data_IF_038626256106
#
_entry.id   IF_038626256106
#
_cell.length_a   1.000
_cell.length_b   1.000
_cell.length_c   1.000
_cell.angle_alpha   90.00
_cell.angle_beta   90.00
_cell.angle_gamma   90.00
#
_symmetry.space_group_name_H-M   'P 1'
#
loop_
_entity.id
_entity.type
_entity.pdbx_description
1 polymer ?
#
# COMPACT_ATOMS: atom_id res chain seq x y z
N UNK A 1 -82.67 -4.01 -16.67
CA UNK A 1 -81.76 -3.96 -15.63
C UNK A 1 -80.48 -3.70 -16.18
N UNK A 2 -79.63 -2.67 -16.23
CA UNK A 2 -78.61 -2.82 -16.54
C UNK A 2 -77.87 -2.27 -15.44
N UNK A 3 -77.08 -3.30 -15.13
CA UNK A 3 -76.10 -3.18 -13.55
C UNK A 3 -74.90 -2.35 -14.46
N UNK A 4 -74.54 -1.38 -13.50
CA UNK A 4 -73.03 -1.02 -14.06
C UNK A 4 -72.52 -1.45 -12.21
N UNK A 5 -71.00 -1.37 -13.01
CA UNK A 5 -70.06 -2.38 -12.06
C UNK A 5 -68.96 -1.33 -12.01
N UNK A 6 -68.71 -0.94 -10.68
CA UNK A 6 -67.38 0.12 -10.30
C UNK A 6 -66.59 -0.82 -10.15
N UNK A 7 -65.55 -0.68 -10.98
CA UNK A 7 -63.93 -1.45 -10.42
C UNK A 7 -63.25 -0.29 -9.85
N UNK A 8 -63.30 -0.07 -8.42
CA UNK A 8 -62.43 0.67 -7.85
C UNK A 8 -60.66 0.19 -7.80
N UNK A 9 -59.97 1.14 -9.01
CA UNK A 9 -58.73 0.61 -8.70
C UNK A 9 -58.10 1.50 -7.78
N UNK A 10 -57.66 0.95 -6.65
CA UNK A 10 -56.39 1.25 -6.07
C UNK A 10 -55.64 1.27 -6.32
N UNK A 11 -55.32 2.43 -6.88
CA UNK A 11 -53.60 2.92 -6.96
C UNK A 11 -52.31 2.66 -5.27
N UNK A 12 -51.92 1.60 -5.84
CA UNK A 12 -50.90 1.34 -4.49
C UNK A 12 -49.96 2.54 -4.69
N UNK A 13 -49.86 3.60 -3.85
CA UNK A 13 -48.42 4.61 -4.38
C UNK A 13 -47.33 3.61 -3.73
N UNK A 14 -46.89 2.74 -4.17
CA UNK A 14 -44.81 2.60 -3.54
C UNK A 14 -44.29 4.32 -3.99
N UNK A 15 -44.28 4.53 -2.61
CA UNK A 15 -43.06 5.81 -2.77
C UNK A 15 -41.71 4.66 -2.77
N UNK A 16 -41.43 5.08 -3.76
CA UNK A 16 -39.89 4.90 -4.02
C UNK A 16 -39.20 5.79 -3.49
N UNK A 17 -38.58 5.44 -2.32
CA UNK A 17 -37.59 5.85 -1.61
C UNK A 17 -36.56 5.82 -2.40
N UNK A 18 -35.88 6.99 -3.01
CA UNK A 18 -35.00 6.98 -3.79
C UNK A 18 -33.56 7.27 -2.49
N UNK A 19 -33.36 6.55 -2.23
CA UNK A 19 -32.16 6.21 -1.46
C UNK A 19 -31.07 7.16 -2.18
N UNK A 20 -30.78 8.56 -2.21
CA UNK A 20 -29.96 9.07 -2.65
C UNK A 20 -28.71 8.74 -2.32
N UNK A 21 -27.48 8.61 -2.74
CA UNK A 21 -26.05 8.30 -2.26
C UNK A 21 -26.01 9.63 -1.68
N UNK A 22 -26.15 10.23 -0.92
CA UNK A 22 -25.82 11.67 -0.60
C UNK A 22 -24.68 11.89 0.91
N UNK A 23 -23.73 11.64 0.75
CA UNK A 23 -22.74 11.84 2.33
C UNK A 23 -22.26 13.45 2.15
N UNK A 24 -22.21 13.45 3.65
CA UNK A 24 -22.37 15.13 4.05
C UNK A 24 -21.25 15.08 4.60
N UNK A 25 -20.84 16.46 4.92
CA UNK A 25 -19.36 16.34 5.36
C UNK A 25 -19.30 15.91 6.45
N UNK A 26 -18.44 15.72 6.89
CA UNK A 26 -17.88 14.94 8.38
C UNK A 26 -16.55 15.75 8.68
N UNK A 27 -15.65 15.56 8.03
CA UNK A 27 -14.01 15.82 8.67
C UNK A 27 -13.33 16.15 7.65
N UNK A 28 -12.34 17.38 7.48
CA UNK A 28 -11.14 17.19 6.98
C UNK A 28 -9.83 17.66 7.11
N UNK A 29 -9.21 17.45 6.20
CA UNK A 29 -7.62 17.65 6.42
C UNK A 29 -6.86 18.40 5.16
N UNK A 30 -7.23 19.87 5.14
CA UNK A 30 -6.58 20.65 4.71
C UNK A 30 -5.94 22.31 4.91
N UNK A 31 -5.04 22.97 4.24
CA UNK A 31 -4.28 23.88 4.42
C UNK A 31 -3.19 24.05 6.11
N UNK A 32 -3.32 24.86 6.61
CA UNK A 32 -2.71 25.22 7.93
C UNK A 32 -2.75 24.13 8.89
N UNK A 33 -4.11 23.30 9.13
CA UNK A 33 -4.41 22.52 10.08
C UNK A 33 -4.29 21.01 9.44
N UNK A 34 -4.00 20.84 7.98
CA UNK A 34 -4.20 19.82 7.54
C UNK A 34 -2.92 18.45 8.66
N UNK A 35 -2.49 18.64 9.09
CA UNK A 35 -1.47 17.87 10.08
C UNK A 35 -2.05 17.62 11.84
N UNK A 36 -2.86 18.52 12.14
CA UNK A 36 -3.53 18.79 13.30
C UNK A 36 -4.28 17.54 13.98
N UNK A 37 -4.90 16.34 13.56
CA UNK A 37 -5.23 15.24 13.93
C UNK A 37 -4.24 14.16 13.13
N UNK A 38 -3.32 13.69 12.92
CA UNK A 38 -2.68 12.81 12.38
C UNK A 38 -1.46 12.67 13.44
N UNK A 39 -1.24 11.28 13.83
CA UNK A 39 -0.07 10.53 14.35
C UNK A 39 1.02 10.81 13.35
N UNK A 40 2.25 11.18 14.21
CA UNK A 40 3.34 10.96 13.21
C UNK A 40 4.15 9.54 13.98
N UNK A 41 4.54 8.46 13.27
CA UNK A 41 4.84 7.54 13.68
C UNK A 41 6.53 6.79 14.59
N UNK A 42 7.45 8.01 14.42
CA UNK A 42 8.40 7.91 15.24
C UNK A 42 9.03 6.37 15.27
N UNK A 43 9.13 5.66 14.07
CA UNK A 43 10.05 4.76 14.35
C UNK A 43 10.46 4.30 12.76
N UNK A 44 11.30 3.07 12.90
CA UNK A 44 11.73 2.31 11.59
C UNK A 44 10.77 1.53 11.09
N UNK A 45 10.43 1.51 9.65
CA UNK A 45 9.50 0.60 8.63
C UNK A 45 9.83 -1.19 9.05
N UNK A 46 9.31 -1.25 10.14
CA UNK A 46 9.15 -2.81 10.56
C UNK A 46 7.84 -3.62 10.07
N UNK A 47 7.15 -2.55 9.83
CA UNK A 47 5.62 -3.12 9.00
C UNK A 47 6.12 -3.98 7.63
N UNK A 48 6.58 -2.72 6.82
CA UNK A 48 7.32 -3.72 5.51
C UNK A 48 8.06 -3.73 5.08
N UNK A 49 8.84 -3.30 6.12
CA UNK A 49 10.46 -3.85 6.22
C UNK A 49 11.47 -2.90 5.41
N UNK A 50 11.15 -2.04 4.98
CA UNK A 50 11.21 -0.91 4.04
C UNK A 50 12.11 0.13 4.82
N UNK A 51 13.27 0.70 3.73
CA UNK A 51 14.71 0.93 3.81
C UNK A 51 14.51 2.24 4.60
N UNK A 52 13.68 2.90 6.03
CA UNK A 52 13.28 4.29 6.11
C UNK A 52 13.05 4.25 7.73
N UNK A 53 13.46 5.62 8.13
CA UNK A 53 12.78 5.64 9.58
C UNK A 53 11.72 6.70 9.24
N UNK A 54 10.62 6.09 9.62
CA UNK A 54 9.65 7.32 10.02
C UNK A 54 9.48 8.45 10.78
N UNK A 55 9.83 9.81 10.85
CA UNK A 55 10.51 10.57 11.97
C UNK A 55 8.90 10.98 12.70
N UNK A 56 9.21 11.52 13.66
CA UNK A 56 8.50 11.69 14.87
C UNK A 56 7.76 13.47 14.20
N UNK A 57 6.86 13.80 15.19
CA UNK A 57 6.42 15.48 13.91
C UNK A 57 7.37 15.73 14.12
N UNK A 58 8.09 16.54 15.33
CA UNK A 58 9.08 17.37 15.84
C UNK A 58 10.24 17.61 14.77
N UNK A 59 10.71 16.01 14.40
CA UNK A 59 11.43 16.05 13.30
C UNK A 59 11.30 16.49 11.97
N UNK A 60 10.07 16.01 11.72
CA UNK A 60 9.41 15.66 10.52
C UNK A 60 9.50 17.44 9.87
N UNK A 61 8.90 18.49 11.14
CA UNK A 61 8.67 19.94 10.93
C UNK A 61 10.30 20.41 10.58
N UNK A 62 11.60 20.05 11.89
CA UNK A 62 12.55 20.84 11.97
C UNK A 62 13.60 20.14 10.41
N UNK A 63 13.26 19.43 10.09
CA UNK A 63 14.05 18.50 8.58
C UNK A 63 13.26 19.14 7.47
N UNK A 64 11.89 20.12 7.43
CA UNK A 64 10.98 20.35 6.58
C UNK A 64 10.60 19.02 5.74
N UNK A 65 10.29 18.00 6.17
CA UNK A 65 9.89 17.08 5.42
C UNK A 65 7.96 17.18 5.54
N UNK A 66 7.65 17.86 6.14
CA UNK A 66 5.96 18.10 6.40
C UNK A 66 6.06 19.87 6.80
N UNK A 67 5.21 20.02 5.69
CA UNK A 67 4.72 21.61 5.47
C UNK A 67 4.01 21.69 4.67
N UNK A 68 3.19 23.40 5.05
CA UNK A 68 2.30 23.79 4.29
C UNK A 68 2.85 24.82 3.21
N UNK A 69 2.67 24.02 1.93
CA UNK A 69 3.33 25.33 0.91
C UNK A 69 2.70 26.44 0.07
N UNK A 70 2.97 27.73 -0.43
CA UNK A 70 2.55 29.06 -0.80
C UNK A 70 1.48 28.60 -0.87
N UNK A 71 0.93 27.50 -1.90
CA UNK A 71 -0.29 27.04 -2.35
C UNK A 71 -1.28 26.66 -1.32
N UNK A 72 -0.86 26.43 -0.06
CA UNK A 72 -1.82 26.08 0.40
C UNK A 72 -2.18 24.60 0.82
N UNK A 73 -1.19 23.38 -0.06
CA UNK A 73 -1.27 22.39 0.07
C UNK A 73 -0.40 21.94 1.25
N UNK A 74 -0.64 20.68 1.54
CA UNK A 74 0.15 19.64 2.26
C UNK A 74 1.10 19.01 1.67
N UNK A 75 2.63 19.13 1.92
CA UNK A 75 3.69 18.53 1.18
C UNK A 75 4.25 17.39 2.42
N UNK A 76 4.86 16.48 2.01
CA UNK A 76 4.91 15.15 2.58
C UNK A 76 5.88 14.11 1.85
N UNK A 77 7.10 14.91 2.19
CA UNK A 77 8.35 14.35 1.60
C UNK A 77 9.18 13.52 2.15
N UNK A 78 10.06 12.58 1.14
CA UNK A 78 11.49 11.79 1.84
C UNK A 78 12.77 13.09 2.13
N UNK A 79 13.66 12.61 2.81
CA UNK A 79 14.77 13.34 2.75
C UNK A 79 15.88 12.92 1.84
N UNK A 80 15.77 14.34 1.00
CA UNK A 80 16.27 14.59 -0.37
C UNK A 80 17.79 15.12 0.51
N UNK A 81 18.19 15.64 1.16
CA UNK A 81 19.09 16.47 1.74
C UNK A 81 20.58 15.27 2.08
N UNK A 82 20.07 14.13 2.78
CA UNK A 82 20.96 13.56 3.30
C UNK A 82 22.10 12.87 2.34
N UNK A 83 23.71 12.83 2.57
CA UNK A 83 24.09 11.69 1.40
C UNK A 83 24.86 10.52 3.08
N UNK A 84 23.76 9.42 2.77
CA UNK A 84 24.24 8.61 3.99
C UNK A 84 25.04 7.66 3.47
N UNK A 85 26.33 7.59 3.93
CA UNK A 85 27.41 6.94 4.18
C UNK A 85 26.71 5.14 3.91
N UNK A 86 27.65 4.13 3.28
CA UNK A 86 27.14 2.74 3.37
C UNK A 86 27.83 2.43 4.53
N UNK A 87 26.53 1.34 5.33
CA UNK A 87 26.82 0.76 6.84
C UNK A 87 25.91 -0.30 6.42
N UNK A 88 26.04 -1.30 7.62
CA UNK A 88 25.33 -2.69 7.32
C UNK A 88 23.63 -2.24 7.21
N UNK A 89 23.29 -1.50 8.21
CA UNK A 89 21.97 -0.55 8.19
C UNK A 89 21.95 0.63 8.11
N UNK A 90 21.01 1.00 7.10
CA UNK A 90 20.75 2.28 6.91
C UNK A 90 19.45 2.90 6.64
N UNK A 91 18.68 3.76 7.30
CA UNK A 91 17.68 4.29 6.53
C UNK A 91 17.14 5.45 6.46
N UNK A 92 16.41 6.01 5.34
CA UNK A 92 16.83 6.97 5.04
C UNK A 92 15.18 7.71 5.80
N UNK A 93 15.34 9.17 6.04
CA UNK A 93 14.17 9.56 7.12
C UNK A 93 12.94 9.86 5.75
N UNK A 94 12.04 9.47 6.42
CA UNK A 94 10.59 9.56 5.85
C UNK A 94 9.41 10.02 6.38
N UNK A 95 8.07 9.79 6.60
CA UNK A 95 6.76 10.27 7.03
C UNK A 95 5.79 8.80 7.09
N UNK A 96 5.43 8.62 7.59
CA UNK A 96 4.04 7.86 7.68
C UNK A 96 3.05 8.71 9.40
N UNK A 97 1.92 9.07 8.41
CA UNK A 97 1.16 9.67 8.67
C UNK A 97 -0.35 8.63 9.33
N UNK A 98 -0.68 8.45 10.70
CA UNK A 98 -1.82 8.01 10.89
C UNK A 98 -3.43 8.93 11.50
N UNK A 99 -4.03 8.89 10.96
CA UNK A 99 -5.54 9.80 11.41
C UNK A 99 -5.91 9.30 12.98
N UNK A 100 -5.98 10.03 13.58
CA UNK A 100 -6.51 9.77 15.00
C UNK A 100 -8.18 9.67 14.47
N UNK A 101 -8.97 10.09 13.90
CA UNK A 101 -10.38 9.71 13.49
C UNK A 101 -10.10 8.36 13.04
N UNK A 102 -11.11 7.84 13.03
CA UNK A 102 -11.70 6.27 12.39
C UNK A 102 -12.98 6.91 11.49
N UNK A 103 -13.01 5.61 10.34
CA UNK A 103 -14.08 5.47 9.18
C UNK A 103 -14.44 4.28 9.42
N UNK A 104 -15.91 3.71 9.37
CA UNK A 104 -16.33 2.59 8.83
C UNK A 104 -17.75 2.52 7.45
N UNK A 105 -18.79 1.59 8.00
CA UNK A 105 -19.58 2.02 7.22
C UNK A 105 -20.66 2.86 7.07
N UNK A 106 -20.80 3.39 5.62
CA UNK A 106 -21.09 4.44 5.54
C UNK A 106 -20.35 5.95 5.29
N UNK A 107 -19.31 5.49 4.96
CA UNK A 107 -17.76 6.58 5.03
C UNK A 107 -17.68 7.02 3.57
N UNK A 108 -17.11 7.81 3.27
CA UNK A 108 -16.78 8.33 2.14
C UNK A 108 -15.64 9.49 2.34
N UNK A 109 -14.09 8.73 1.78
CA UNK A 109 -13.06 9.51 1.99
C UNK A 109 -12.61 10.08 0.60
N UNK A 110 -12.12 11.39 0.47
CA UNK A 110 -11.78 11.53 -0.68
C UNK A 110 -10.53 11.99 -0.33
N UNK A 111 -9.34 11.86 -1.28
CA UNK A 111 -7.84 12.74 -1.37
C UNK A 111 -8.11 13.56 -3.18
N UNK A 112 -7.61 14.64 -2.67
CA UNK A 112 -7.61 15.73 -4.09
C UNK A 112 -5.65 15.78 -3.92
N UNK A 113 -4.89 14.95 -4.76
CA UNK A 113 -3.41 15.29 -4.43
C UNK A 113 -3.25 16.11 -5.87
N UNK A 114 -1.83 16.20 -5.88
CA UNK A 114 -1.64 17.28 -7.57
C UNK A 114 0.23 16.25 -7.85
N UNK A 115 0.74 15.90 -6.75
CA UNK A 115 1.45 15.35 -6.74
C UNK A 115 1.29 13.46 -5.87
N UNK A 116 2.16 12.69 -6.24
CA UNK A 116 2.12 11.34 -5.55
C UNK A 116 3.38 10.66 -5.58
N UNK A 117 4.32 10.43 -4.37
CA UNK A 117 5.41 9.89 -4.65
C UNK A 117 5.97 8.92 -5.83
N UNK A 118 6.52 9.04 -6.54
CA UNK A 118 7.38 7.52 -7.46
C UNK A 118 8.80 8.06 -7.77
N UNK A 119 9.56 7.02 -8.00
CA UNK A 119 10.84 6.72 -8.43
C UNK A 119 11.13 5.53 -8.32
N UNK A 120 12.30 4.63 -8.53
CA UNK A 120 13.14 3.55 -8.35
C UNK A 120 13.13 3.68 -6.98
N UNK A 121 13.49 2.57 -6.31
CA UNK A 121 12.93 2.11 -4.64
C UNK A 121 11.88 2.62 -4.21
N UNK A 122 10.87 3.85 -4.42
CA UNK A 122 9.84 4.10 -3.81
C UNK A 122 8.52 3.93 -3.61
N UNK A 123 8.22 3.41 -2.81
CA UNK A 123 6.31 2.71 -2.48
C UNK A 123 5.75 3.54 -1.42
N UNK A 124 4.84 4.48 -2.10
CA UNK A 124 4.21 5.48 -1.61
C UNK A 124 2.89 4.53 -1.15
N UNK A 125 1.92 5.02 0.08
CA UNK A 125 0.56 4.51 0.21
C UNK A 125 0.01 5.23 1.25
N UNK A 126 -1.49 5.87 0.37
CA UNK A 126 -2.45 6.03 1.15
C UNK A 126 -3.72 4.95 1.13
N UNK A 127 -3.97 4.51 2.06
CA UNK A 127 -4.64 3.41 2.66
C UNK A 127 -5.90 3.76 4.04
N UNK A 128 -5.88 2.86 4.19
CA UNK A 128 -6.83 2.24 5.66
C UNK A 128 -6.71 1.30 6.77
N UNK A 129 -6.37 0.74 7.66
CA UNK A 129 -6.24 0.33 8.32
C UNK A 129 -7.10 0.00 9.42
N UNK A 130 -7.90 -1.34 9.81
CA UNK A 130 -9.14 -1.64 10.64
C UNK A 130 -8.22 -1.60 11.93
N UNK A 131 -8.93 -1.43 12.76
CA UNK A 131 -8.72 -1.02 14.52
C UNK A 131 -9.65 -2.46 15.36
N UNK A 132 -8.97 -2.99 16.43
CA UNK A 132 -8.94 -3.41 17.50
C UNK A 132 -8.93 -5.41 17.40
N UNK A 133 -8.22 -5.47 16.04
CA UNK A 133 -8.34 -7.01 15.97
C UNK A 133 -6.61 -6.94 15.17
N UNK A 134 -5.73 -7.88 15.61
CA UNK A 134 -4.55 -7.64 14.77
C UNK A 134 -4.52 -8.07 13.15
N UNK A 135 -4.17 -7.63 12.71
CA UNK A 135 -3.70 -7.80 10.86
C UNK A 135 -3.59 -9.21 10.80
N UNK A 136 -4.85 -9.61 9.64
CA UNK A 136 -5.80 -8.95 8.73
C UNK A 136 -7.07 -8.69 9.07
N UNK A 137 -7.00 -9.16 10.48
CA UNK A 137 -7.90 -9.19 11.33
C UNK A 137 -9.43 -8.19 11.50
N UNK A 138 -9.35 -7.50 10.83
CA UNK A 138 -9.95 -5.92 11.35
C UNK A 138 -9.64 -5.15 9.42
N UNK A 139 -9.33 -5.92 8.32
CA UNK A 139 -9.18 -5.76 6.93
C UNK A 139 -8.22 -4.47 7.13
N UNK A 140 -8.04 -4.23 5.88
CA UNK A 140 -6.89 -3.02 4.97
C UNK A 140 -7.74 -2.96 4.17
N UNK A 141 -7.40 -1.54 3.48
CA UNK A 141 -7.84 -1.18 1.81
C UNK A 141 -6.84 -0.31 1.72
N UNK A 142 -6.27 -0.29 0.88
CA UNK A 142 -5.21 0.25 -0.41
C UNK A 142 -5.61 0.58 -1.18
N UNK A 143 -5.97 2.08 -1.24
CA UNK A 143 -6.79 3.26 -2.07
C UNK A 143 -5.65 3.54 -3.34
N UNK A 144 -4.38 4.34 -2.56
CA UNK A 144 -2.99 4.03 -4.12
C UNK A 144 -2.28 3.33 -2.79
N UNK A 145 -1.63 2.72 -4.31
CA UNK A 145 -0.61 1.63 -3.91
C UNK A 145 0.13 1.52 -5.06
N UNK A 146 1.41 1.58 -4.88
CA UNK A 146 2.21 1.72 -6.14
C UNK A 146 3.41 1.00 -5.65
N UNK A 147 4.11 0.21 -6.54
CA UNK A 147 6.14 0.67 -6.48
C UNK A 147 7.00 1.05 -7.24
N UNK A 148 7.96 1.72 -7.20
CA UNK A 148 9.08 1.90 -8.40
C UNK A 148 8.71 3.19 -9.26
N UNK A 149 8.71 2.31 -10.46
CA UNK A 149 8.56 3.24 -11.93
C UNK A 149 6.92 2.70 -12.45
N UNK A 150 6.12 2.19 -11.66
CA UNK A 150 4.81 1.96 -12.03
C UNK A 150 4.30 3.21 -12.66
N UNK A 151 3.30 3.04 -13.76
CA UNK A 151 2.59 4.17 -14.57
C UNK A 151 1.63 4.37 -14.34
N UNK A 152 0.71 3.26 -13.46
CA UNK A 152 -0.55 3.01 -13.34
C UNK A 152 -0.62 2.60 -11.83
N UNK A 153 -1.82 3.04 -10.64
CA UNK A 153 -2.24 2.71 -9.43
C UNK A 153 -2.68 1.28 -9.63
N UNK A 154 -2.76 0.51 -7.94
CA UNK A 154 -3.54 -0.82 -7.86
C UNK A 154 -4.21 -0.40 -6.44
N UNK A 155 -5.57 -0.83 -6.43
CA UNK A 155 -6.38 -1.12 -5.12
C UNK A 155 -6.48 -2.31 -4.90
N UNK A 156 -6.45 -2.77 -3.53
CA UNK A 156 -6.00 -4.19 -2.97
C UNK A 156 -6.82 -4.13 -1.64
N UNK A 157 -7.74 -5.36 -1.66
CA UNK A 157 -8.21 -5.06 0.18
C UNK A 157 -7.58 -7.01 0.84
N UNK A 158 -7.14 -6.55 1.81
CA UNK A 158 -6.55 -7.73 2.51
C UNK A 158 -7.58 -8.18 3.77
N UNK A 159 -7.80 -9.28 3.81
CA UNK A 159 -8.99 -9.55 5.05
C UNK A 159 -8.10 -11.19 5.59
N UNK A 160 -9.27 -11.61 6.29
CA UNK A 160 -9.26 -13.12 6.99
C UNK A 160 -9.99 -13.53 5.47
N UNK A 161 -10.03 -15.21 5.72
CA UNK A 161 -10.34 -15.76 4.59
C UNK A 161 -11.60 -16.03 4.32
N UNK A 162 -12.31 -15.55 3.09
CA UNK A 162 -13.98 -15.56 2.83
C UNK A 162 -14.52 -14.15 2.19
N UNK A 163 -13.91 -13.47 2.37
CA UNK A 163 -14.27 -12.09 1.25
C UNK A 163 -13.41 -12.37 0.09
N UNK A 164 -13.84 -11.93 -0.97
CA UNK A 164 -13.51 -12.37 -2.24
C UNK A 164 -14.58 -11.38 -3.25
N UNK A 165 -13.18 -10.56 -4.18
CA UNK A 165 -13.79 -9.87 -5.13
C UNK A 165 -14.22 -10.34 -6.04
N UNK A 166 -15.24 -9.87 -6.43
CA UNK A 166 -16.55 -10.71 -7.49
C UNK A 166 -16.34 -10.68 -9.35
N UNK A 167 -16.01 -11.76 -9.44
CA UNK A 167 -15.38 -11.84 -10.47
C UNK A 167 -16.29 -11.02 -12.03
N UNK A 168 -17.63 -10.58 -11.66
CA UNK A 168 -18.42 -10.04 -12.32
C UNK A 168 -18.55 -9.04 -12.24
N UNK A 169 -17.90 -8.46 -10.83
CA UNK A 169 -18.07 -6.88 -10.40
C UNK A 169 -18.21 -6.04 -11.31
N UNK A 170 -18.99 -4.19 -11.24
CA UNK A 170 -19.24 -3.49 -12.01
C UNK A 170 -18.32 -2.95 -11.95
N UNK A 171 -16.87 -2.73 -12.66
CA UNK A 171 -15.80 -1.51 -12.66
C UNK A 171 -15.50 -1.19 -13.75
N UNK A 172 -14.58 -0.49 -13.61
CA UNK A 172 -13.95 -0.01 -14.71
C UNK A 172 -12.14 -0.35 -14.67
N UNK A 173 -11.51 -0.74 -13.21
CA UNK A 173 -10.49 -1.02 -13.44
C UNK A 173 -10.19 -2.82 -13.86
N UNK A 174 -9.33 -3.45 -13.98
CA UNK A 174 -9.20 -5.33 -13.97
C UNK A 174 -8.67 -5.98 -12.96
N UNK A 175 -9.48 -6.66 -12.52
CA UNK A 175 -9.14 -7.63 -11.50
C UNK A 175 -7.82 -8.38 -12.12
N UNK A 176 -7.18 -8.58 -10.83
CA UNK A 176 -5.68 -9.27 -10.80
C UNK A 176 -6.12 -10.60 -10.06
N UNK A 177 -6.19 -10.39 -8.64
CA UNK A 177 -6.24 -11.67 -7.80
C UNK A 177 -7.71 -10.90 -7.21
N UNK A 178 -8.25 -12.03 -6.90
CA UNK A 178 -9.98 -12.55 -6.54
C UNK A 178 -9.76 -12.70 -4.90
N UNK A 179 -9.13 -13.35 -4.49
CA UNK A 179 -8.91 -13.62 -2.72
C UNK A 179 -8.03 -12.95 -2.23
N UNK A 180 -8.64 -12.34 -1.36
CA UNK A 180 -8.60 -11.12 -0.18
C UNK A 180 -7.75 -11.64 1.28
N UNK A 181 -7.60 -13.00 0.99
CA UNK A 181 -6.98 -13.31 1.87
C UNK A 181 -5.22 -13.96 1.69
N UNK A 182 -5.05 -13.57 0.48
CA UNK A 182 -3.85 -14.33 0.10
C UNK A 182 -2.73 -12.91 0.76
N UNK A 183 -1.46 -13.21 0.93
CA UNK A 183 -0.40 -12.06 1.15
C UNK A 183 -0.54 -11.06 0.41
N UNK A 184 -0.53 -11.04 -1.37
CA UNK A 184 -1.25 -10.18 -2.23
C UNK A 184 -2.34 -9.33 -1.77
N UNK A 185 -3.80 -9.81 -1.43
CA UNK A 185 -4.84 -9.06 -0.90
C UNK A 185 -5.43 -9.83 -2.73
N UNK A 186 -6.36 -9.24 -2.57
CA UNK A 186 -7.86 -9.28 -3.95
C UNK A 186 -7.31 -7.64 -4.53
N UNK A 187 -6.53 -7.77 -5.75
CA UNK A 187 -6.27 -6.65 -6.25
C UNK A 187 -6.76 -6.15 -7.61
N UNK A 188 -7.79 -5.08 -7.76
CA UNK A 188 -7.73 -4.45 -8.83
C UNK A 188 -6.65 -3.50 -9.12
N UNK A 189 -6.45 -3.72 -10.92
CA UNK A 189 -5.23 -3.13 -11.49
C UNK A 189 -6.23 -1.59 -12.23
N UNK A 190 -5.84 -0.76 -11.82
CA UNK A 190 -6.14 1.09 -12.77
C UNK A 190 -5.74 0.74 -14.04
N UNK A 191 -6.72 1.29 -15.07
CA UNK A 191 -6.56 0.92 -16.72
C UNK A 191 -6.46 2.08 -17.08
N UNK A 192 -7.37 3.44 -16.67
CA UNK A 192 -6.96 4.58 -17.07
C UNK A 192 -5.55 5.46 -16.61
N UNK A 193 -5.05 6.10 -17.52
CA UNK A 193 -4.01 6.53 -17.87
C UNK A 193 -3.57 7.72 -16.42
N UNK A 194 -2.46 7.72 -16.29
CA UNK A 194 -2.22 8.76 -15.14
C UNK A 194 -3.08 8.43 -13.60
N UNK A 195 -2.71 7.36 -13.56
CA UNK A 195 -3.58 6.95 -12.10
C UNK A 195 -2.02 6.92 -11.26
N UNK A 196 -0.88 6.91 -11.73
CA UNK A 196 0.06 6.98 -10.61
C UNK A 196 1.29 7.44 -11.28
N UNK A 197 2.71 7.55 -11.29
CA UNK A 197 3.74 8.18 -11.39
C UNK A 197 3.87 9.68 -11.62
N UNK A 198 4.69 9.45 -12.78
CA UNK A 198 4.91 10.52 -13.41
C UNK A 198 3.93 11.28 -14.91
N UNK A 199 3.13 10.50 -14.75
CA UNK A 199 1.64 10.63 -15.57
C UNK A 199 0.53 11.04 -14.75
N UNK A 200 0.68 10.76 -13.52
CA UNK A 200 -0.01 11.98 -12.16
C UNK A 200 0.31 12.75 -12.54
N UNK A 201 1.52 13.59 -12.08
CA UNK A 201 2.03 14.68 -12.04
C UNK A 201 1.80 15.40 -12.77
N UNK A 202 2.23 15.10 -14.14
CA UNK A 202 2.15 15.80 -15.18
C UNK A 202 0.90 16.42 -15.78
N UNK A 203 -0.52 15.39 -15.61
CA UNK A 203 -1.49 15.57 -15.82
C UNK A 203 -2.03 16.78 -14.68
N UNK A 204 -1.55 17.39 -13.78
CA UNK A 204 -1.50 17.50 -12.84
C UNK A 204 -2.20 17.25 -11.68
N UNK A 205 -2.10 15.99 -11.25
CA UNK A 205 -2.43 15.04 -10.02
C UNK A 205 -4.11 14.69 -11.08
N UNK A 206 -4.63 14.28 -9.77
CA UNK A 206 -6.37 13.86 -9.70
C UNK A 206 -6.59 13.43 -8.44
N UNK A 207 -8.05 12.99 -8.50
CA UNK A 207 -8.85 12.55 -6.74
C UNK A 207 -8.93 11.20 -6.95
N UNK A 208 -9.10 10.51 -5.61
CA UNK A 208 -9.08 8.88 -5.54
C UNK A 208 -10.28 9.23 -4.52
N UNK A 209 -11.40 8.27 -4.41
CA UNK A 209 -12.44 8.67 -3.57
C UNK A 209 -12.62 7.32 -3.08
N UNK A 210 -12.76 6.95 -2.20
CA UNK A 210 -13.31 5.21 -1.56
C UNK A 210 -14.92 5.67 -0.71
N UNK A 211 -15.82 5.08 -1.13
CA UNK A 211 -16.81 4.60 -0.48
C UNK A 211 -16.93 3.12 -0.51
N UNK A 212 -17.16 3.49 1.46
CA UNK A 212 -17.85 2.07 2.13
C UNK A 212 -19.64 2.04 1.90
N UNK A 213 -20.42 1.28 1.72
CA UNK A 213 -21.06 1.37 2.39
C UNK A 213 -22.08 -0.14 2.64
N UNK A 214 -23.27 -0.33 2.96
CA UNK A 214 -23.94 -2.07 3.17
C UNK A 214 -24.16 -2.50 1.36
N UNK A 215 -23.45 -1.94 0.31
CA UNK A 215 -23.42 -3.05 -0.80
C UNK A 215 -22.44 -2.99 -1.24
N UNK A 216 -21.09 -2.15 -0.64
CA UNK A 216 -19.64 -2.81 -0.76
C UNK A 216 -18.27 -1.60 -0.67
N UNK A 217 -17.61 -2.05 -1.08
CA UNK A 217 -16.19 -0.88 -0.95
C UNK A 217 -16.11 -0.45 -2.40
N UNK A 218 -16.34 0.42 -2.99
CA UNK A 218 -16.09 0.85 -4.24
C UNK A 218 -14.60 2.31 -4.12
N UNK A 219 -13.50 1.90 -5.03
CA UNK A 219 -12.49 3.11 -5.31
C UNK A 219 -13.01 3.46 -6.69
N UNK A 220 -12.98 4.89 -7.01
CA UNK A 220 -12.87 6.00 -8.12
C UNK A 220 -11.02 6.35 -7.90
N UNK A 221 -10.88 6.33 -9.75
CA UNK A 221 -9.92 7.65 -9.94
C UNK A 221 -10.73 8.48 -10.99
N UNK A 222 -10.05 9.46 -10.59
CA UNK A 222 -10.42 10.78 -11.75
C UNK A 222 -9.13 11.49 -12.14
N UNK A 223 -8.55 11.43 -13.06
CA UNK A 223 -7.47 12.26 -13.37
C UNK A 223 -7.90 13.92 -13.34
N UNK A 224 -6.61 14.67 -13.60
CA UNK A 224 -7.23 16.10 -12.64
C UNK A 224 -8.14 16.59 -13.95
N UNK A 225 -8.29 16.29 -15.68
CA UNK A 225 -8.86 16.91 -16.63
C UNK A 225 -10.62 16.04 -16.54
N UNK A 226 -10.34 14.75 -16.00
CA UNK A 226 -11.92 14.40 -15.83
C UNK A 226 -12.19 14.37 -14.15
N UNK A 227 -12.44 15.27 -13.55
CA UNK A 227 -12.28 15.34 -12.33
C UNK A 227 -13.93 16.29 -12.44
N UNK A 228 -15.07 15.60 -11.48
CA UNK A 228 -16.34 16.15 -12.47
C UNK A 228 -16.42 17.13 -11.46
N UNK A 229 -17.46 18.26 -12.77
CA UNK A 229 -17.94 18.93 -11.52
C UNK A 229 -18.56 18.78 -9.64
N UNK A 230 -18.76 18.27 -9.63
CA UNK A 230 -19.77 17.98 -7.89
C UNK A 230 -18.23 17.65 -7.19
N UNK A 231 -16.83 17.41 -7.54
CA UNK A 231 -16.01 17.42 -6.70
C UNK A 231 -15.07 18.82 -6.84
N UNK A 232 -15.12 19.31 -8.26
CA UNK A 232 -13.96 20.78 -8.45
C UNK A 232 -14.74 21.61 -7.88
N UNK A 233 -16.09 21.60 -7.68
CA UNK A 233 -17.02 22.80 -6.90
C UNK A 233 -16.72 22.60 -5.63
N UNK A 234 -16.86 21.64 -5.04
CA UNK A 234 -17.17 20.87 -3.62
C UNK A 234 -15.82 21.47 -2.68
N UNK A 235 -16.73 22.15 -1.59
CA UNK A 235 -15.65 22.74 -0.24
C UNK A 235 -16.54 21.77 0.49
N UNK A 236 -15.72 22.37 1.86
CA UNK A 236 -15.95 21.92 3.31
C UNK A 236 -17.08 21.45 3.40
N UNK A 237 -18.08 21.90 3.50
CA UNK A 237 -19.67 22.03 3.23
C UNK A 237 -20.55 21.28 2.29
N UNK A 238 -20.14 20.98 1.61
CA UNK A 238 -20.58 20.57 0.15
C UNK A 238 -21.02 19.20 0.12
N UNK A 239 -22.30 18.77 0.30
CA UNK A 239 -22.66 17.18 0.30
C UNK A 239 -22.35 16.89 -0.97
N UNK A 240 -22.24 15.34 -1.30
CA UNK A 240 -21.51 14.58 -2.37
C UNK A 240 -22.26 13.45 -2.25
N UNK A 241 -22.99 13.36 -3.92
CA UNK A 241 -23.29 12.67 -4.33
C UNK A 241 -23.12 11.66 -5.07
N UNK A 242 -22.61 10.76 -5.19
CA UNK A 242 -21.90 9.70 -5.62
C UNK A 242 -22.62 9.08 -7.18
N UNK A 243 -23.48 9.06 -7.19
CA UNK A 243 -24.70 8.10 -8.19
C UNK A 243 -24.20 8.81 -9.72
N UNK A 244 -23.96 10.07 -9.71
CA UNK A 244 -23.36 10.98 -11.07
C UNK A 244 -22.10 10.39 -11.11
N UNK A 245 -20.82 9.90 -10.75
CA UNK A 245 -19.28 9.49 -10.97
C UNK A 245 -19.41 8.44 -11.50
N UNK A 246 -20.73 7.88 -12.35
CA UNK A 246 -20.27 6.42 -13.12
C UNK A 246 -19.64 5.16 -12.41
N UNK A 247 -19.06 4.51 -13.31
CA UNK A 247 -18.40 3.43 -12.99
C UNK A 247 -17.26 3.41 -11.82
N UNK A 248 -17.06 2.77 -10.81
CA UNK A 248 -15.74 2.91 -9.90
C UNK A 248 -14.96 2.23 -10.79
N UNK A 249 -13.35 2.69 -9.98
CA UNK A 249 -12.28 2.00 -10.60
C UNK A 249 -12.25 0.65 -9.84
N UNK A 250 -12.32 0.15 -9.19
CA UNK A 250 -12.46 -1.51 -8.52
C UNK A 250 -13.80 -1.38 -7.29
N UNK A 251 -14.39 -2.39 -7.54
CA UNK A 251 -15.50 -2.55 -6.95
C UNK A 251 -15.44 -4.07 -5.81
N UNK A 252 -16.06 -4.28 -4.86
CA UNK A 252 -15.92 -4.76 -3.86
C UNK A 252 -17.52 -4.88 -3.29
N UNK A 253 -18.15 -5.85 -4.06
CA UNK A 253 -19.73 -6.15 -3.43
C UNK A 253 -19.54 -7.01 -2.10
N UNK A 254 -20.65 -6.32 -1.66
CA UNK A 254 -20.92 -6.71 0.04
C UNK A 254 -21.55 -8.82 -0.05
N UNK A 255 -22.00 -8.56 -1.23
CA UNK A 255 -22.54 -10.30 -1.60
C UNK A 255 -21.47 -10.99 -1.55
N UNK A 256 -20.00 -10.83 -1.69
CA UNK A 256 -18.92 -11.53 -1.66
C UNK A 256 -17.59 -11.30 -0.68
N UNK A 257 -17.89 -9.93 -0.32
CA UNK A 257 -17.05 -9.24 0.63
C UNK A 257 -17.96 -8.36 1.24
N UNK A 258 -18.48 -8.47 2.63
CA UNK A 258 -19.27 -7.88 3.63
C UNK A 258 -18.45 -7.32 4.56
N UNK A 259 -18.83 -6.32 4.43
CA UNK A 259 -17.73 -5.23 5.37
C UNK A 259 -17.51 -5.09 6.58
N UNK A 260 -19.11 -5.81 7.17
CA UNK A 260 -18.62 -5.97 8.98
C UNK A 260 -18.48 -7.02 9.18
N UNK A 261 -18.38 -7.95 8.27
CA UNK A 261 -17.60 -9.37 8.81
C UNK A 261 -16.48 -9.34 8.59
N UNK A 262 -15.79 -8.40 7.92
CA UNK A 262 -14.36 -8.62 7.56
C UNK A 262 -13.18 -7.29 7.89
N UNK A 263 -14.27 -6.21 8.37
CA UNK A 263 -13.45 -5.00 8.50
C UNK A 263 -13.88 -4.46 9.68
N UNK A 264 -13.23 -3.78 10.26
CA UNK A 264 -13.76 -2.70 11.77
C UNK A 264 -13.31 -1.07 10.98
N UNK A 265 -13.83 -0.72 12.32
CA UNK A 265 -13.35 0.99 11.86
C UNK A 265 -12.08 1.46 11.62
N UNK A 266 -11.57 1.86 10.57
CA UNK A 266 -10.09 2.13 9.81
C UNK A 266 -10.07 3.66 9.96
N UNK A 267 -8.26 3.44 10.55
CA UNK A 267 -7.77 4.95 10.42
C UNK A 267 -7.17 4.90 9.04
N UNK A 268 -6.99 6.10 8.75
CA UNK A 268 -6.10 6.25 7.56
C UNK A 268 -4.55 6.00 7.78
N UNK A 269 -4.08 6.11 6.90
CA UNK A 269 -2.36 5.42 6.94
C UNK A 269 -2.00 6.39 5.53
N UNK A 270 -0.83 7.58 5.63
CA UNK A 270 -0.48 7.91 4.48
C UNK A 270 1.34 8.13 4.79
N UNK A 271 2.16 7.13 4.04
CA UNK A 271 3.21 6.80 4.12
C UNK A 271 4.09 7.01 3.03
N UNK A 272 5.40 7.49 2.67
CA UNK A 272 6.56 6.67 1.75
C UNK A 272 7.81 5.68 2.53
N UNK A 273 7.38 4.48 2.21
CA UNK A 273 8.92 3.64 2.25
C UNK A 273 9.51 3.39 1.16
N UNK A 274 10.53 2.70 1.07
CA UNK A 274 11.58 2.59 0.27
C UNK A 274 11.96 1.14 0.30
N UNK A 275 12.31 0.38 -0.63
CA UNK A 275 12.68 -1.31 -0.96
C UNK A 275 11.39 -1.65 -0.14
N UNK A 276 11.56 -2.71 0.93
CA UNK A 276 10.81 -3.45 1.72
C UNK A 276 10.31 -4.41 0.94
N UNK A 277 9.62 -5.40 1.27
CA UNK A 277 9.14 -6.45 0.85
C UNK A 277 8.74 -6.89 -0.62
N UNK A 278 7.82 -5.44 -1.18
CA UNK A 278 7.67 -5.35 -2.34
C UNK A 278 8.37 -4.46 -3.32
N UNK A 279 8.74 -3.10 -3.17
CA UNK A 279 9.12 -2.21 -4.12
C UNK A 279 10.31 -2.96 -4.44
N UNK A 280 11.19 -3.74 -3.00
CA UNK A 280 12.86 -4.10 -3.22
C UNK A 280 12.79 -5.47 -3.59
N UNK A 281 12.09 -6.39 -4.10
CA UNK A 281 12.23 -7.62 -4.40
C UNK A 281 12.48 -7.90 -5.64
N UNK A 282 13.48 -8.66 -5.77
CA UNK A 282 14.20 -8.39 -6.88
C UNK A 282 13.38 -8.50 -8.57
N UNK A 283 12.52 -9.49 -8.64
CA UNK A 283 11.26 -9.78 -9.54
C UNK A 283 10.56 -8.33 -9.85
N UNK A 284 10.27 -7.90 -8.58
CA UNK A 284 9.43 -6.70 -9.11
C UNK A 284 10.17 -5.37 -8.96
N UNK A 285 11.26 -5.32 -9.12
CA UNK A 285 12.13 -3.93 -9.27
C UNK A 285 12.72 -4.25 -10.27
N UNK A 286 13.20 -5.46 -10.73
CA UNK A 286 13.42 -4.78 -11.98
C UNK A 286 12.38 -4.73 -13.08
N UNK A 287 11.17 -5.14 -13.20
CA UNK A 287 10.29 -4.66 -13.41
C UNK A 287 10.11 -3.15 -14.46
N UNK A 288 10.08 -2.27 -13.57
CA UNK A 288 10.36 -1.17 -14.26
C UNK A 288 12.10 0.08 -13.52
N UNK A 289 12.88 -0.72 -12.83
CA UNK A 289 14.25 0.12 -12.08
C UNK A 289 15.38 -0.87 -12.81
N UNK A 290 16.37 -0.51 -13.17
CA UNK A 290 17.99 -1.12 -12.97
C UNK A 290 18.11 -1.60 -12.13
N UNK A 291 19.23 -2.20 -11.98
CA UNK A 291 20.17 -2.40 -10.40
C UNK A 291 19.61 -3.27 -9.39
N UNK A 292 19.89 -2.56 -8.04
CA UNK A 292 19.27 -3.54 -6.79
C UNK A 292 18.61 -2.35 -6.02
N UNK A 293 17.55 -2.18 -5.24
CA UNK A 293 16.92 -1.43 -4.78
C UNK A 293 17.54 -1.16 -3.54
N UNK A 294 18.47 -2.06 -2.38
CA UNK A 294 19.30 -1.84 -1.55
C UNK A 294 20.53 -1.45 -2.30
N UNK A 295 21.28 -2.01 -2.24
CA UNK A 295 22.22 -1.89 -3.12
C UNK A 295 22.87 0.15 -4.24
N UNK A 296 21.69 -0.01 -4.21
CA UNK A 296 21.74 1.61 -5.34
C UNK A 296 20.88 2.52 -4.48
N UNK A 297 19.84 2.29 -3.64
CA UNK A 297 19.10 3.48 -2.76
C UNK A 297 18.85 3.14 -1.51
N UNK A 298 19.71 2.38 -0.77
CA UNK A 298 19.53 2.84 0.95
C UNK A 298 20.60 3.53 1.46
N UNK A 299 21.41 4.24 0.47
CA UNK A 299 22.83 4.58 1.18
C UNK A 299 22.68 5.47 -0.49
N UNK A 300 23.96 6.68 -0.37
CA UNK A 300 24.43 7.78 -0.95
C UNK A 300 23.38 9.09 -1.17
N UNK A 301 23.69 9.77 -2.30
CA UNK A 301 22.70 11.16 -1.71
C UNK A 301 21.13 11.22 -2.19
N UNK A 302 20.84 11.69 -1.16
CA UNK A 302 19.10 11.75 -1.47
C UNK A 302 19.07 12.58 -2.77
N UNK A 303 19.32 13.39 -3.24
CA UNK A 303 19.14 14.01 -4.60
C UNK A 303 19.94 14.03 -5.12
N UNK A 304 19.67 13.39 -6.91
CA UNK A 304 18.57 14.13 -7.49
C UNK A 304 17.58 12.62 -7.28
N UNK A 305 17.97 11.57 -6.86
CA UNK A 305 17.07 9.99 -7.10
C UNK A 305 15.56 10.38 -6.46
N UNK A 306 15.51 11.10 -5.39
CA UNK A 306 14.43 11.24 -4.33
C UNK A 306 13.43 12.44 -4.51
N UNK A 307 13.60 13.28 -5.59
CA UNK A 307 13.48 14.74 -6.00
C UNK A 307 11.71 14.77 -6.16
N UNK A 308 11.13 13.69 -6.52
CA UNK A 308 9.76 13.28 -7.04
C UNK A 308 9.19 12.53 -5.87
N UNK A 309 10.00 11.79 -4.86
CA UNK A 309 9.76 11.17 -4.09
C UNK A 309 8.49 12.20 -2.42
N UNK A 310 7.78 12.96 -2.82
CA UNK A 310 6.69 13.73 -2.37
C UNK A 310 5.36 13.67 -2.92
N UNK A 311 4.34 13.67 -1.48
CA UNK A 311 2.72 14.12 -1.89
C UNK A 311 2.83 15.78 -1.64
N UNK A 312 2.29 15.95 -2.81
CA UNK A 312 1.12 17.09 -2.57
C UNK A 312 -0.22 17.25 -2.57
N UNK A 313 -0.79 17.44 -1.06
CA UNK A 313 -2.32 16.82 -1.07
C UNK A 313 -3.01 18.52 -1.18
N UNK A 314 -3.96 18.60 -2.10
CA UNK A 314 -4.81 20.05 -1.23
C UNK A 314 -5.92 19.41 -0.09
N UNK A 315 -6.10 18.45 -0.19
CA UNK A 315 -7.06 17.89 1.03
C UNK A 315 -7.60 16.47 1.04
N UNK A 316 -7.52 15.77 2.51
CA UNK A 316 -8.28 15.07 2.41
C UNK A 316 -10.05 14.94 3.17
N UNK A 317 -11.13 14.95 2.59
CA UNK A 317 -12.26 14.96 3.11
C UNK A 317 -13.15 13.44 3.67
N UNK A 318 -13.68 13.57 4.84
CA UNK A 318 -13.84 12.63 4.88
C UNK A 318 -15.60 13.02 5.04
N UNK A 319 -16.76 12.37 4.41
CA UNK A 319 -18.22 12.39 4.43
C UNK A 319 -19.03 11.02 5.39
N UNK A 320 -19.71 11.13 5.78
CA UNK A 320 -20.53 10.34 6.22
C UNK A 320 -22.00 9.94 5.21
N UNK A 321 -22.93 9.17 5.19
CA UNK A 321 -23.84 8.95 4.63
C UNK A 321 -25.40 9.59 5.31
N UNK A 322 -26.25 10.16 4.42
CA UNK A 322 -26.93 10.65 5.51
C UNK A 322 -28.25 9.41 6.29
N UNK A 323 -28.39 10.37 7.02
CA UNK A 323 -29.01 9.09 8.30
C UNK A 323 -28.04 8.40 9.03
N UNK A 324 -27.00 8.41 9.11
CA UNK A 324 -26.02 7.37 10.03
C UNK A 324 -25.49 8.31 10.79
N UNK A 325 -25.14 8.15 12.30
CA UNK A 325 -24.54 8.65 13.21
C UNK A 325 -22.91 8.89 13.15
N UNK A 326 -21.58 9.56 13.22
CA UNK A 326 -20.59 9.57 13.02
C UNK A 326 -19.98 8.56 14.17
N UNK A 327 -18.87 7.95 13.79
CA UNK A 327 -18.38 7.23 15.39
C UNK A 327 -17.42 8.14 16.23
N UNK A 328 -17.50 7.81 17.43
CA UNK A 328 -16.79 8.57 18.34
C UNK A 328 -15.27 8.93 18.12
N UNK A 329 -14.81 9.98 18.27
CA UNK A 329 -13.30 9.68 17.88
C UNK A 329 -12.03 8.87 18.56
N UNK A 330 -11.60 8.01 17.73
CA UNK A 330 -10.63 6.96 18.33
C UNK A 330 -9.71 7.46 19.43
N UNK A 331 -9.16 6.42 20.25
CA UNK A 331 -8.17 6.67 20.97
C UNK A 331 -6.68 6.72 20.47
N UNK A 332 -5.72 7.70 20.39
CA UNK A 332 -4.39 7.48 20.09
C UNK A 332 -3.81 6.35 19.65
N UNK A 333 -3.51 5.77 18.67
CA UNK A 333 -3.03 4.31 18.26
C UNK A 333 -2.29 3.92 19.07
N UNK A 334 -2.41 2.40 19.50
CA UNK A 334 -1.76 2.37 20.50
C UNK A 334 -0.48 1.51 19.55
N UNK A 335 1.24 1.79 20.07
CA UNK A 335 2.01 1.65 19.49
C UNK A 335 1.65 0.27 19.09
N UNK A 336 2.34 -0.48 18.03
CA UNK A 336 2.07 -1.99 17.63
C UNK A 336 3.04 -2.60 18.64
N UNK A 337 2.48 -4.04 19.01
CA UNK A 337 3.47 -4.57 20.30
C UNK A 337 4.94 -4.93 19.54
N UNK A 338 5.93 -3.73 19.63
CA UNK A 338 7.07 -4.38 19.77
C UNK A 338 7.48 -6.04 20.18
N UNK A 339 7.61 -6.69 19.24
CA UNK A 339 7.82 -8.68 19.57
C UNK A 339 9.63 -8.06 19.68
N UNK A 340 10.26 -7.68 20.57
CA UNK A 340 11.33 -7.66 20.77
C UNK A 340 11.92 -9.01 20.79
N UNK A 341 12.48 -9.83 19.82
CA UNK A 341 12.66 -11.55 19.61
C UNK A 341 14.07 -10.97 19.97
N UNK A 342 14.55 -11.22 21.63
CA UNK A 342 15.92 -11.57 22.18
C UNK A 342 16.55 -12.48 21.41
N UNK A 343 16.79 -12.52 19.95
CA UNK A 343 18.12 -13.82 19.62
C UNK A 343 19.38 -13.69 20.60
N UNK A 344 19.38 -14.55 21.70
CA UNK A 344 20.47 -14.75 22.47
C UNK A 344 21.43 -15.74 21.55
N UNK A 345 22.24 -15.13 20.93
CA UNK A 345 23.02 -15.97 20.08
C UNK A 345 23.72 -17.19 20.75
N UNK A 346 23.05 -18.31 21.46
CA UNK A 346 24.19 -19.35 21.77
C UNK A 346 25.21 -19.48 20.86
N UNK A 347 26.68 -19.01 21.60
CA UNK A 347 27.96 -19.32 20.80
C UNK A 347 28.18 -20.53 21.74
N UNK A 348 27.60 -21.88 20.79
CA UNK A 348 28.38 -23.07 21.44
C UNK A 348 30.15 -23.23 21.59
N UNK A 349 29.99 -22.83 22.93
CA UNK A 349 32.20 -22.91 23.18
C UNK A 349 32.16 -24.49 23.33
N UNK A 350 32.86 -24.94 22.16
CA UNK A 350 33.66 -26.37 22.97
C UNK A 350 34.76 -26.63 23.75
N UNK A 351 34.47 -26.57 24.92
CA UNK A 351 35.66 -26.53 26.26
C UNK A 351 36.02 -27.90 26.01
N UNK A 352 37.77 -27.58 25.53
CA UNK A 352 38.34 -28.87 25.89
C UNK A 352 39.29 -28.65 27.07
N UNK A 353 39.22 -29.64 28.11
CA UNK A 353 39.42 -29.63 29.01
C UNK A 353 41.15 -30.25 29.30
N UNK A 354 41.49 -28.93 29.77
CA UNK A 354 42.92 -29.77 30.14
C UNK A 354 43.27 -30.03 31.56
N UNK A 355 43.28 -31.50 31.86
CA UNK A 355 43.98 -32.00 33.42
C UNK A 355 44.91 -32.50 32.83
N UNK A 356 46.27 -32.16 33.61
CA UNK A 356 47.70 -32.50 33.85
C UNK A 356 47.51 -33.83 34.97
N UNK A 357 48.25 -35.23 34.14
CA UNK A 357 49.17 -36.09 35.07
C UNK A 357 49.84 -36.87 33.95
N UNK A 358 50.98 -36.76 34.61
CA UNK A 358 51.95 -37.98 34.39
C UNK A 358 51.37 -38.75 34.23
N UNK A 359 52.51 -39.64 33.09
CA UNK A 359 53.38 -40.35 33.08
C UNK A 359 54.05 -40.84 32.00
N UNK A 360 55.32 -41.95 32.22
CA UNK A 360 56.20 -41.75 30.89
C UNK A 360 56.02 -42.96 30.04
N UNK A 361 56.70 -43.00 28.47
CA UNK A 361 57.62 -43.25 28.31
C UNK A 361 57.77 -43.19 26.47
N UNK A 362 58.75 -42.89 26.13
CA UNK A 362 59.72 -43.62 24.58
C UNK A 362 58.74 -43.38 23.40
N UNK A 363 59.34 -43.05 22.30
CA UNK A 363 60.31 -42.39 21.77
C UNK A 363 60.25 -42.64 20.16
N UNK A 364 60.96 -41.66 19.23
CA UNK A 364 61.45 -41.74 18.09
C UNK A 364 60.34 -42.01 16.79
N UNK A 365 59.93 -41.41 15.66
CA UNK A 365 61.18 -40.90 14.68
C UNK A 365 59.81 -40.54 13.53
N UNK A 366 60.63 -39.66 12.83
CA UNK A 366 60.41 -38.54 11.61
C UNK A 366 60.34 -39.40 10.76
N UNK A 367 60.36 -39.00 9.09
CA UNK A 367 59.10 -39.00 8.30
C UNK A 367 59.48 -39.76 6.70
N UNK A 368 58.63 -40.17 6.12
CA UNK A 368 59.06 -40.37 4.50
C UNK A 368 57.31 -39.77 3.76
N UNK A 369 58.00 -39.05 2.54
CA UNK A 369 57.46 -39.00 1.65
C UNK A 369 57.60 -39.92 0.32
N UNK A 370 56.90 -40.15 -0.53
CA UNK A 370 56.89 -40.47 -2.27
C UNK A 370 55.95 -40.31 -2.84
N UNK A 371 55.57 -39.19 -3.29
CA UNK A 371 55.84 -39.46 -4.62
C UNK A 371 54.85 -40.19 -5.92
N UNK A 372 54.03 -39.30 -6.98
CA UNK A 372 53.52 -39.36 -7.92
C UNK A 372 54.28 -40.75 -9.02
N UNK A 373 52.65 -41.12 -9.72
CA UNK A 373 52.65 -41.39 -10.96
C UNK A 373 51.65 -42.04 -11.22
N UNK A 374 50.63 -42.51 -12.19
CA UNK A 374 50.66 -41.36 -13.34
C UNK A 374 49.49 -42.59 -14.34
N UNK A 375 48.62 -42.11 -15.21
CA UNK A 375 47.77 -42.71 -16.53
C UNK A 375 46.63 -43.63 -16.37
N UNK A 376 46.07 -43.91 -16.82
CA UNK A 376 45.67 -43.47 -18.11
C UNK A 376 43.99 -43.98 -18.68
N UNK A 377 42.55 -43.39 -18.80
CA UNK A 377 41.61 -44.41 -19.81
C UNK A 377 40.48 -45.07 -18.79
N UNK A 378 39.11 -44.64 -18.83
CA UNK A 378 38.02 -45.12 -20.25
C UNK A 378 37.22 -44.28 -20.80
N UNK A 379 36.36 -44.12 -21.38
CA UNK A 379 35.30 -43.46 -22.08
C UNK A 379 33.79 -43.32 -21.70
N UNK A 380 33.04 -43.02 -21.86
CA UNK A 380 31.88 -43.83 -21.83
C UNK A 380 30.50 -42.51 -22.03
N UNK A 381 29.81 -41.88 -23.12
CA UNK A 381 28.91 -41.19 -23.57
C UNK A 381 27.90 -41.54 -22.87
N UNK A 382 26.81 -40.18 -22.96
CA UNK A 382 25.65 -40.17 -23.48
C UNK A 382 24.71 -38.55 -23.49
N UNK A 383 24.38 -38.37 -24.72
CA UNK A 383 24.20 -37.47 -25.48
C UNK A 383 22.73 -36.45 -25.22
N UNK A 384 22.09 -34.95 -24.88
CA UNK A 384 21.59 -34.62 -25.71
C UNK A 384 20.13 -34.71 -26.42
N UNK A 385 19.27 -33.74 -25.70
CA UNK A 385 17.94 -33.40 -26.68
C UNK A 385 18.50 -31.92 -26.15
N UNK A 386 17.77 -30.65 -27.13
CA UNK A 386 16.48 -30.58 -27.94
C UNK A 386 17.13 -29.27 -29.08
N UNK A 387 16.62 -28.74 -30.45
CA UNK A 387 17.75 -27.67 -30.72
C UNK A 387 16.12 -27.50 -31.70
N UNK A 388 16.00 -25.88 -31.70
CA UNK A 388 14.94 -25.11 -32.44
C UNK A 388 14.14 -25.80 -33.95
N UNK A 389 13.08 -25.42 -34.27
CA UNK A 389 12.43 -25.22 -35.38
C UNK A 389 12.17 -24.14 -36.15
N UNK A 390 12.66 -24.44 -37.49
CA UNK A 390 12.66 -23.51 -38.36
C UNK A 390 10.73 -23.61 -39.28
N UNK A 391 10.52 -22.22 -39.72
CA UNK A 391 9.74 -21.72 -40.58
C UNK A 391 9.52 -22.26 -42.08
N UNK A 392 8.51 -22.55 -42.16
CA UNK A 392 7.89 -22.60 -43.51
C UNK A 392 6.69 -21.51 -43.95
N UNK A 393 6.49 -20.92 -44.82
CA UNK A 393 5.52 -19.72 -45.15
C UNK A 393 4.86 -20.79 -46.59
N UNK A 394 3.48 -20.28 -47.17
CA UNK A 394 3.00 -20.65 -48.55
C UNK A 394 2.10 -21.88 -48.44
N UNK A 395 0.60 -21.53 -48.03
CA UNK A 395 -0.13 -21.35 -49.65
C UNK A 395 -1.67 -20.85 -48.60
#
# INVERSE_FOLDING_TARGET
MKHWCWSLLSTLLLSLYSVSAVFLPLHQYEGQTFFDTWDFYGNVDNTTWGNVTFLDRADAKSKQLVYINDAGNAVIKLDTTADIAQAPVVHRDSIRLTSRDTYGMGSLIIIDALHIPYGCSVWPSFWTLGMGKTWPGAGEIDIIEAINLMDHNQIALHTTPGCVQAPTARQSGATRNEDCSTDQGCIVAEVKPNSFGAGFSQAGGGVYALQIDATGIYVWFFSRPDVPASLSAANKDTPIDTTVWGLPTAAYPSTTCDFDTYFGQQQLILLTTLCGIWAGEPHNYAQTCPGNCVADYAFGPGSPRFDNAFWEIKYVRAYIEEGRTPPPPAPPAPDLPVTTTSTTMEATSTSAQQAAASASSSSSSAPKKISLVGWEYIAGLVALGSLLSVHLMTL
#
